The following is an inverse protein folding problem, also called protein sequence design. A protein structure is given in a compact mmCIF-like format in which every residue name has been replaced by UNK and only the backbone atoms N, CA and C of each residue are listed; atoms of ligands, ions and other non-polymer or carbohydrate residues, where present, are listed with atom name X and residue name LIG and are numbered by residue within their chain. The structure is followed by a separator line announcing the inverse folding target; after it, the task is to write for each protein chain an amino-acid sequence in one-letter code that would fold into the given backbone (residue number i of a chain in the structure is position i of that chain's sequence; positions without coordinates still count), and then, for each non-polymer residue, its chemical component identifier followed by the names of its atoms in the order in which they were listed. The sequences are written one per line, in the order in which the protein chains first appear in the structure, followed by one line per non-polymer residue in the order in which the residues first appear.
data_IF_653173646565
#
_entry.id   IF_653173646565
#
_cell.length_a   1.000
_cell.length_b   1.000
_cell.length_c   1.000
_cell.angle_alpha   90.00
_cell.angle_beta   90.00
_cell.angle_gamma   90.00
#
_symmetry.space_group_name_H-M   'P 1'
#
loop_
_entity.id
_entity.type
_entity.pdbx_description
1 polymer ?
#
# COMPACT_ATOMS: atom_id res chain seq x y z
N UNK A 1 -16.59 -47.19 -26.17
CA UNK A 1 -16.58 -46.07 -26.04
C UNK A 1 -17.32 -45.39 -24.61
N UNK A 2 -16.28 -45.15 -23.29
CA UNK A 2 -16.89 -45.01 -22.10
C UNK A 2 -16.74 -43.35 -21.94
N UNK A 3 -17.85 -43.25 -21.80
CA UNK A 3 -17.95 -41.58 -20.77
C UNK A 3 -17.00 -41.98 -19.63
N UNK A 4 -15.77 -41.04 -19.59
CA UNK A 4 -15.27 -40.87 -18.18
C UNK A 4 -15.84 -39.58 -17.73
N UNK A 5 -16.99 -39.77 -16.36
CA UNK A 5 -17.66 -39.23 -15.82
C UNK A 5 -16.38 -38.48 -14.74
N UNK A 6 -16.41 -37.05 -15.47
CA UNK A 6 -15.51 -36.27 -14.57
C UNK A 6 -15.94 -35.89 -13.23
N UNK A 7 -14.86 -36.39 -12.22
CA UNK A 7 -15.05 -36.57 -10.94
C UNK A 7 -15.61 -34.95 -10.23
N UNK A 8 -16.35 -34.53 -10.03
CA UNK A 8 -17.00 -32.77 -9.63
C UNK A 8 -16.06 -32.40 -8.27
N UNK A 9 -14.90 -31.57 -8.97
CA UNK A 9 -14.50 -30.98 -7.73
C UNK A 9 -15.09 -29.60 -7.41
N UNK A 10 -15.07 -30.21 -6.28
CA UNK A 10 -15.79 -29.09 -5.16
C UNK A 10 -15.47 -27.73 -5.47
N UNK A 11 -16.41 -27.16 -5.20
CA UNK A 11 -15.85 -25.23 -5.72
C UNK A 11 -14.81 -24.36 -4.63
N UNK A 12 -13.61 -24.71 -4.69
CA UNK A 12 -12.75 -23.76 -3.34
C UNK A 12 -13.22 -22.20 -3.65
N UNK A 13 -13.35 -22.49 -1.96
CA UNK A 13 -13.51 -20.69 -2.15
C UNK A 13 -12.29 -19.87 -1.45
N UNK A 14 -12.19 -18.55 -1.99
CA UNK A 14 -10.84 -18.19 -1.83
C UNK A 14 -11.19 -16.75 -1.58
N UNK A 15 -10.19 -16.08 -0.07
CA UNK A 15 -10.75 -14.83 0.48
C UNK A 15 -9.49 -13.57 -0.02
N UNK A 16 -10.34 -12.44 -0.07
CA UNK A 16 -9.25 -11.44 -0.58
C UNK A 16 -8.44 -11.22 0.42
N UNK A 17 -7.27 -11.00 0.12
CA UNK A 17 -6.62 -10.76 1.06
C UNK A 17 -6.46 -8.86 1.66
N UNK A 18 -7.43 -8.12 0.58
CA UNK A 18 -7.49 -6.65 1.22
C UNK A 18 -8.29 -6.54 2.25
N UNK A 19 -9.70 -7.21 1.96
CA UNK A 19 -10.84 -6.96 2.17
C UNK A 19 -11.92 -8.14 3.07
N UNK A 20 -10.75 -9.28 3.11
CA UNK A 20 -11.07 -10.40 3.48
C UNK A 20 -12.50 -11.38 2.91
N UNK A 21 -13.16 -10.69 1.86
CA UNK A 21 -14.86 -10.81 1.85
C UNK A 21 -14.19 -12.01 0.72
N UNK A 22 -14.84 -12.98 1.17
CA UNK A 22 -15.11 -14.59 0.27
C UNK A 22 -15.95 -14.20 -1.55
N UNK A 23 -15.12 -15.02 -2.06
CA UNK A 23 -15.55 -14.98 -3.45
C UNK A 23 -15.24 -16.40 -4.34
N UNK A 24 -16.28 -16.61 -5.17
CA UNK A 24 -16.46 -18.00 -5.73
C UNK A 24 -15.57 -18.15 -6.94
N UNK A 25 -14.89 -19.33 -7.48
CA UNK A 25 -14.45 -19.30 -8.33
C UNK A 25 -14.81 -20.30 -9.72
N UNK A 26 -15.31 -19.61 -10.50
CA UNK A 26 -15.47 -20.23 -11.68
C UNK A 26 -14.16 -21.49 -11.78
N UNK A 27 -14.81 -22.82 -12.67
CA UNK A 27 -13.77 -23.55 -12.95
C UNK A 27 -12.44 -23.17 -13.79
N UNK A 28 -11.82 -24.43 -13.60
CA UNK A 28 -10.30 -24.20 -14.50
C UNK A 28 -9.91 -22.80 -14.17
N UNK A 29 -8.54 -22.36 -13.19
CA UNK A 29 -7.67 -21.55 -12.97
C UNK A 29 -6.44 -21.87 -13.90
N UNK A 30 -5.76 -21.33 -14.32
CA UNK A 30 -4.51 -20.48 -14.83
C UNK A 30 -3.74 -20.56 -13.85
N UNK A 31 -2.77 -20.93 -13.09
CA UNK A 31 -1.72 -20.42 -11.97
C UNK A 31 -0.85 -18.99 -12.91
N UNK A 32 -1.61 -17.84 -12.89
CA UNK A 32 -1.20 -16.71 -13.48
C UNK A 32 -2.02 -15.50 -13.50
N UNK A 33 -3.44 -15.77 -13.83
CA UNK A 33 -3.73 -14.65 -13.92
C UNK A 33 -4.12 -13.76 -12.47
N UNK A 34 -4.20 -12.23 -12.80
CA UNK A 34 -4.39 -11.70 -11.63
C UNK A 34 -6.03 -12.05 -11.82
N UNK A 35 -6.88 -11.80 -10.47
CA UNK A 35 -8.37 -11.70 -10.00
C UNK A 35 -8.20 -9.98 -9.65
N UNK A 36 -9.20 -9.87 -10.01
CA UNK A 36 -9.54 -8.19 -9.25
C UNK A 36 -10.73 -8.53 -7.90
N UNK A 37 -10.60 -7.88 -7.16
CA UNK A 37 -11.92 -8.43 -6.05
C UNK A 37 -13.63 -7.13 -6.36
N UNK A 38 -14.05 -7.90 -7.21
CA UNK A 38 -15.34 -7.44 -7.00
C UNK A 38 -16.21 -5.96 -5.89
N UNK A 39 -15.52 -6.19 -4.54
CA UNK A 39 -16.19 -5.59 -3.48
C UNK A 39 -15.22 -4.73 -3.26
N UNK A 40 -13.75 -4.49 -3.39
CA UNK A 40 -12.70 -3.73 -2.84
C UNK A 40 -12.08 -2.79 -4.43
N UNK A 41 -11.99 -3.60 -5.56
CA UNK A 41 -11.22 -3.35 -6.46
C UNK A 41 -9.57 -3.80 -6.31
N UNK A 42 -9.25 -4.21 -5.45
CA UNK A 42 -8.08 -4.55 -5.26
C UNK A 42 -7.74 -5.88 -6.12
N UNK A 43 -6.62 -5.64 -7.11
CA UNK A 43 -6.29 -6.89 -8.33
C UNK A 43 -4.94 -7.77 -7.07
N UNK A 44 -4.79 -9.20 -6.92
CA UNK A 44 -4.27 -9.76 -6.51
C UNK A 44 -4.12 -11.19 -7.09
N UNK A 45 -2.77 -11.77 -7.25
CA UNK A 45 -3.04 -12.89 -7.95
C UNK A 45 -3.41 -14.51 -6.99
N UNK A 46 -3.48 -15.41 -7.89
CA UNK A 46 -4.40 -16.21 -7.17
C UNK A 46 -3.27 -17.47 -5.84
N UNK A 47 -2.07 -17.27 -5.86
CA UNK A 47 -1.06 -17.97 -4.73
C UNK A 47 -1.64 -17.17 -3.99
N UNK A 48 -1.76 -15.85 -3.96
CA UNK A 48 -1.84 -14.58 -2.38
C UNK A 48 -3.50 -14.99 -1.90
N UNK A 49 -3.99 -15.55 -2.76
CA UNK A 49 -5.38 -15.59 -1.99
C UNK A 49 -5.19 -16.65 -0.74
N UNK A 50 -5.87 -16.28 0.45
CA UNK A 50 -5.71 -17.39 1.56
C UNK A 50 -7.03 -18.49 1.01
N UNK A 51 -6.61 -19.59 1.63
CA UNK A 51 -7.34 -20.60 1.15
C UNK A 51 -8.35 -20.54 2.67
N UNK A 52 -9.74 -20.55 2.28
CA UNK A 52 -10.63 -21.49 3.29
C UNK A 52 -10.37 -22.24 3.89
N UNK A 53 -10.46 -22.47 4.91
CA UNK A 53 -10.26 -23.77 5.41
C UNK A 53 -11.95 -23.79 6.00
N UNK A 54 -12.98 -24.40 5.57
CA UNK A 54 -14.24 -24.70 5.94
C UNK A 54 -14.42 -25.17 7.33
N UNK A 55 -12.98 -26.00 8.05
CA UNK A 55 -13.30 -26.35 9.18
C UNK A 55 -13.39 -25.46 10.88
N UNK A 56 -13.76 -24.46 10.56
CA UNK A 56 -14.62 -23.56 11.84
C UNK A 56 -15.71 -24.23 11.73
N UNK A 57 -15.76 -25.04 13.37
CA UNK A 57 -17.62 -24.90 13.06
C UNK A 57 -18.42 -23.89 13.49
N UNK A 58 -19.18 -23.87 12.60
CA UNK A 58 -20.34 -23.25 12.00
C UNK A 58 -20.97 -23.21 13.61
N UNK A 59 -20.79 -22.08 14.17
CA UNK A 59 -21.47 -21.65 15.56
C UNK A 59 -23.17 -21.58 14.91
N UNK A 60 -23.95 -22.35 15.11
CA UNK A 60 -25.20 -22.56 14.12
C UNK A 60 -26.29 -21.59 15.11
N UNK A 61 -25.87 -20.78 14.47
CA UNK A 61 -27.06 -19.34 14.83
C UNK A 61 -28.34 -19.25 14.26
N UNK A 62 -29.48 -19.71 15.13
CA UNK A 62 -30.53 -20.18 14.45
C UNK A 62 -30.99 -18.67 13.62
N UNK A 63 -30.92 -17.77 14.02
CA UNK A 63 -31.08 -16.49 12.99
C UNK A 63 -31.14 -16.85 11.38
N UNK A 64 -29.56 -17.63 11.14
CA UNK A 64 -29.15 -17.43 9.70
C UNK A 64 -29.84 -18.37 9.12
N UNK A 65 -30.95 -19.28 9.55
CA UNK A 65 -31.61 -20.90 8.59
C UNK A 65 -32.59 -20.67 7.90
N UNK A 66 -33.15 -19.24 8.33
CA UNK A 66 -34.20 -18.82 7.52
C UNK A 66 -33.71 -17.78 6.47
N UNK A 67 -32.93 -17.78 6.01
CA UNK A 67 -32.78 -17.31 4.74
C UNK A 67 -31.94 -18.24 3.49
N UNK A 68 -31.82 -19.45 3.85
CA UNK A 68 -30.98 -20.53 2.27
C UNK A 68 -32.00 -21.40 2.15
N UNK A 69 -33.34 -21.38 2.55
CA UNK A 69 -34.51 -21.74 2.31
C UNK A 69 -34.90 -20.75 0.68
N UNK A 70 -34.88 -19.89 0.51
CA UNK A 70 -35.35 -19.14 -0.52
C UNK A 70 -34.65 -19.65 -1.80
N UNK A 71 -33.64 -19.76 -1.62
CA UNK A 71 -32.48 -19.58 -2.80
C UNK A 71 -32.99 -21.22 -3.71
N UNK A 72 -33.37 -22.23 -3.28
CA UNK A 72 -33.45 -23.57 -4.44
C UNK A 72 -34.57 -24.05 -5.19
N UNK A 73 -34.96 -22.87 -5.48
CA UNK A 73 -35.91 -22.50 -6.55
C UNK A 73 -35.23 -22.25 -8.11
N UNK A 74 -35.12 -23.73 -8.57
CA UNK A 74 -34.07 -23.88 -9.81
C UNK A 74 -34.44 -23.61 -11.28
N UNK A 75 -36.33 -23.26 -11.33
CA UNK A 75 -37.20 -23.55 -12.51
C UNK A 75 -37.41 -22.45 -13.25
N UNK A 76 -36.92 -20.67 -13.16
CA UNK A 76 -37.26 -19.89 -13.52
C UNK A 76 -35.83 -19.53 -14.25
N UNK A 77 -35.10 -19.25 -14.90
CA UNK A 77 -34.22 -18.76 -15.49
C UNK A 77 -34.45 -17.13 -16.28
N UNK A 78 -34.31 -16.48 -16.26
CA UNK A 78 -33.90 -14.81 -16.54
C UNK A 78 -32.63 -15.20 -16.90
N UNK A 79 -32.85 -14.67 -18.35
CA UNK A 79 -31.81 -14.92 -19.20
C UNK A 79 -30.58 -13.18 -18.53
N UNK A 80 -29.28 -13.19 -18.29
CA UNK A 80 -28.85 -12.46 -18.12
C UNK A 80 -28.69 -11.85 -16.84
N UNK A 81 -28.04 -12.13 -15.44
CA UNK A 81 -27.49 -11.46 -14.51
C UNK A 81 -26.99 -10.13 -15.43
N UNK A 82 -27.68 -8.84 -15.04
CA UNK A 82 -26.97 -7.67 -15.57
C UNK A 82 -25.19 -7.76 -15.36
N UNK A 83 -24.46 -7.66 -16.36
CA UNK A 83 -23.13 -7.89 -15.72
C UNK A 83 -23.01 -6.52 -15.18
N UNK A 84 -22.23 -6.71 -13.59
CA UNK A 84 -21.99 -5.34 -13.13
C UNK A 84 -21.39 -4.19 -13.90
N UNK A 85 -22.28 -3.30 -14.41
CA UNK A 85 -22.15 -2.32 -15.86
C UNK A 85 -20.52 -1.60 -15.41
N UNK A 86 -19.90 -1.78 -16.91
CA UNK A 86 -18.48 -1.29 -17.02
C UNK A 86 -18.39 0.38 -16.45
N UNK A 87 -19.49 1.12 -16.28
CA UNK A 87 -19.84 2.54 -16.03
C UNK A 87 -19.16 2.69 -14.55
N UNK A 88 -18.83 1.65 -13.86
CA UNK A 88 -18.67 1.94 -12.34
C UNK A 88 -16.84 2.30 -12.30
N UNK A 89 -16.22 1.71 -13.25
CA UNK A 89 -14.64 1.80 -13.45
C UNK A 89 -14.52 3.59 -14.41
N UNK A 90 -15.59 3.85 -14.37
CA UNK A 90 -15.08 5.65 -15.88
C UNK A 90 -14.84 6.62 -14.39
N UNK A 91 -15.64 6.05 -13.23
CA UNK A 91 -15.63 7.42 -12.41
C UNK A 91 -15.00 7.82 -11.51
N UNK A 92 -13.96 6.60 -11.50
CA UNK A 92 -12.73 6.67 -10.66
C UNK A 92 -11.29 7.20 -11.34
N UNK A 93 -11.50 7.21 -12.77
CA UNK A 93 -9.78 7.48 -13.78
C UNK A 93 -10.37 9.17 -14.04
N UNK A 94 -11.31 9.79 -13.59
CA UNK A 94 -11.41 11.15 -14.02
C UNK A 94 -11.05 11.96 -12.99
N UNK A 95 -11.57 11.66 -11.42
CA UNK A 95 -10.87 12.11 -10.41
C UNK A 95 -9.97 12.15 -9.95
N UNK A 96 -8.88 10.75 -10.55
CA UNK A 96 -7.05 11.10 -10.56
C UNK A 96 -6.60 12.14 -11.18
N UNK A 97 -6.76 12.30 -12.09
CA UNK A 97 -6.39 13.02 -13.25
C UNK A 97 -6.56 14.97 -12.48
N UNK A 98 -7.48 14.66 -12.25
CA UNK A 98 -8.09 16.22 -11.52
C UNK A 98 -6.80 16.42 -9.61
N UNK A 99 -6.96 15.24 -9.59
CA UNK A 99 -5.69 15.31 -8.28
C UNK A 99 -4.05 15.04 -8.37
N UNK A 100 -3.81 14.09 -9.93
CA UNK A 100 -2.27 14.51 -10.15
C UNK A 100 -2.51 16.39 -10.89
N UNK A 101 -2.98 16.62 -11.84
CA UNK A 101 -3.30 18.25 -11.59
C UNK A 101 -2.99 19.52 -10.60
N UNK A 102 -3.64 18.80 -9.42
CA UNK A 102 -3.66 19.56 -8.81
C UNK A 102 -2.31 19.84 -7.68
N UNK A 103 -2.01 18.69 -8.02
CA UNK A 103 -0.77 18.24 -7.34
C UNK A 103 0.60 18.66 -8.27
N UNK A 104 0.38 18.56 -9.26
CA UNK A 104 1.55 19.21 -10.42
C UNK A 104 1.40 20.84 -9.94
N UNK A 105 0.51 21.39 -10.05
CA UNK A 105 0.07 23.11 -10.02
C UNK A 105 0.73 23.30 -8.79
N UNK A 106 0.43 22.71 -7.75
CA UNK A 106 0.64 23.15 -6.15
C UNK A 106 2.31 22.64 -5.94
N UNK A 107 3.25 21.63 -6.44
CA UNK A 107 4.62 21.95 -6.52
C UNK A 107 4.89 22.86 -7.65
N UNK A 108 4.72 23.14 -8.75
CA UNK A 108 5.26 24.31 -9.52
C UNK A 108 5.10 25.49 -9.04
N UNK A 109 4.19 25.80 -8.13
CA UNK A 109 3.65 27.38 -7.44
C UNK A 109 4.52 27.45 -6.03
N UNK A 110 4.63 25.71 -5.34
CA UNK A 110 5.91 26.05 -4.91
C UNK A 110 7.46 26.29 -4.74
N UNK A 111 7.83 25.57 -6.16
CA UNK A 111 8.85 25.93 -6.85
C UNK A 111 9.12 27.52 -6.91
N UNK A 112 7.99 28.21 -7.52
CA UNK A 112 8.11 29.46 -8.24
C UNK A 112 7.91 30.11 -6.88
N UNK A 113 7.62 29.84 -6.27
CA UNK A 113 7.40 31.25 -4.67
C UNK A 113 9.16 30.48 -4.73
N UNK A 114 9.61 29.90 -3.84
CA UNK A 114 10.98 29.39 -3.48
C UNK A 114 11.60 29.96 -4.35
N UNK A 115 12.37 30.10 -6.01
CA UNK A 115 12.09 31.00 -6.81
C UNK A 115 12.58 31.94 -6.45
N UNK A 116 11.52 33.05 -6.14
CA UNK A 116 11.34 34.50 -5.99
C UNK A 116 11.78 34.63 -4.60
N UNK A 117 11.72 33.88 -3.11
CA UNK A 117 12.32 34.38 -1.95
C UNK A 117 13.95 34.08 -2.16
N UNK A 118 14.32 33.54 -3.01
CA UNK A 118 16.10 33.24 -3.38
C UNK A 118 17.22 34.47 -2.98
N UNK A 119 16.33 35.50 -3.55
CA UNK A 119 17.80 37.16 -3.68
C UNK A 119 17.64 37.37 -2.29
N UNK A 120 16.34 37.34 -1.50
CA UNK A 120 15.99 37.93 0.04
C UNK A 120 17.09 36.98 1.25
N UNK A 121 17.42 35.48 0.88
CA UNK A 121 17.96 34.89 1.55
C UNK A 121 19.22 34.39 1.82
N UNK A 122 20.06 34.86 2.76
CA UNK A 122 21.54 34.16 3.17
C UNK A 122 21.77 33.03 3.26
N UNK A 123 22.60 32.63 2.66
CA UNK A 123 23.03 30.66 3.02
C UNK A 123 22.40 29.86 3.59
N UNK A 124 22.67 30.14 4.89
CA UNK A 124 22.21 29.08 6.18
C UNK A 124 20.55 29.65 6.59
N UNK A 125 19.63 30.51 6.15
CA UNK A 125 18.48 30.56 6.19
C UNK A 125 17.59 29.97 5.16
N UNK A 126 18.11 30.20 3.81
CA UNK A 126 18.13 29.19 2.78
C UNK A 126 18.23 27.71 3.35
N UNK A 127 19.17 27.05 3.88
CA UNK A 127 19.20 25.99 4.60
C UNK A 127 18.25 25.63 5.35
N UNK A 128 17.56 25.99 6.46
CA UNK A 128 16.32 25.81 7.02
C UNK A 128 15.26 26.17 6.45
N UNK A 129 15.41 26.79 5.51
CA UNK A 129 13.93 26.58 4.68
C UNK A 129 13.64 25.80 3.93
N UNK A 130 14.91 25.33 3.33
CA UNK A 130 15.25 24.20 2.60
C UNK A 130 14.48 22.93 3.37
N UNK A 131 15.20 22.38 4.55
CA UNK A 131 15.22 21.32 5.48
C UNK A 131 13.20 21.67 6.08
N UNK A 132 13.01 22.45 5.69
CA UNK A 132 11.56 22.72 6.79
C UNK A 132 10.35 22.37 5.51
N UNK A 133 11.11 22.98 3.86
CA UNK A 133 10.09 22.57 2.90
C UNK A 133 10.44 21.16 2.19
N UNK A 134 11.50 20.49 2.74
CA UNK A 134 11.49 18.84 2.38
C UNK A 134 10.77 18.01 3.25
N UNK A 135 11.01 18.30 4.95
CA UNK A 135 10.01 17.90 5.33
C UNK A 135 8.13 18.08 5.69
N UNK A 136 8.32 19.27 5.52
CA UNK A 136 6.52 19.90 4.89
C UNK A 136 6.28 18.96 3.79
N UNK A 137 6.59 18.68 2.52
CA UNK A 137 6.73 18.06 1.30
C UNK A 137 6.42 16.25 1.74
N UNK A 138 7.14 15.81 2.95
CA UNK A 138 7.34 14.67 3.16
C UNK A 138 5.92 14.50 4.09
N UNK A 139 5.92 15.33 5.27
CA UNK A 139 4.65 15.42 5.40
C UNK A 139 3.20 15.43 4.84
N UNK A 140 3.22 16.64 4.09
CA UNK A 140 2.01 16.54 2.81
C UNK A 140 2.03 15.36 2.05
N UNK A 141 2.68 14.69 1.47
CA UNK A 141 2.82 13.51 0.72
C UNK A 141 2.21 12.44 1.89
N UNK A 142 2.83 12.20 2.94
CA UNK A 142 1.88 10.97 3.88
C UNK A 142 0.53 11.38 4.18
N UNK A 143 0.36 13.11 4.84
CA UNK A 143 -1.13 13.05 4.58
C UNK A 143 -1.85 12.97 3.38
N UNK A 144 -1.74 13.22 1.81
CA UNK A 144 -2.31 13.07 0.39
C UNK A 144 -2.46 10.84 0.71
N UNK A 145 -1.82 10.14 1.04
CA UNK A 145 -1.51 9.13 1.09
C UNK A 145 -3.04 8.74 2.04
N UNK A 146 -2.99 8.96 2.76
CA UNK A 146 -4.02 8.84 4.16
C UNK A 146 -5.25 9.35 3.32
N UNK A 147 -5.56 10.02 2.75
CA UNK A 147 -6.35 10.70 1.94
C UNK A 147 -6.68 9.78 0.86
N UNK A 148 -5.59 9.38 -0.11
CA UNK A 148 -5.85 8.67 -1.35
C UNK A 148 -5.08 7.53 -1.29
N UNK A 149 -5.68 6.33 -1.15
CA UNK A 149 -5.47 4.61 -0.84
C UNK A 149 -4.09 4.71 -1.88
N UNK A 150 -2.85 4.34 -1.46
CA UNK A 150 -2.27 3.25 -2.27
C UNK A 150 -1.26 3.58 -3.22
N UNK A 151 -1.22 4.91 -3.75
CA UNK A 151 -0.50 5.13 -4.55
C UNK A 151 0.87 5.81 -4.42
N UNK A 152 1.93 4.96 -4.47
CA UNK A 152 3.87 5.00 -4.02
C UNK A 152 4.05 6.12 -5.28
N UNK A 153 3.19 6.79 -5.98
CA UNK A 153 3.36 7.49 -7.06
C UNK A 153 3.77 9.17 -6.75
N UNK A 154 3.03 9.03 -5.36
CA UNK A 154 2.96 10.46 -4.51
C UNK A 154 4.88 10.60 -3.85
N UNK A 155 5.10 10.00 -3.49
CA UNK A 155 6.66 9.64 -2.68
C UNK A 155 7.32 10.10 -4.03
N UNK A 156 7.28 9.72 -5.28
CA UNK A 156 8.16 9.67 -6.84
C UNK A 156 7.94 11.63 -6.62
N UNK A 157 6.20 11.93 -6.63
CA UNK A 157 6.50 13.01 -6.95
C UNK A 157 7.09 14.30 -5.92
N UNK A 158 6.66 14.24 -4.86
CA UNK A 158 7.13 14.80 -3.89
C UNK A 158 9.06 14.48 -3.26
N UNK A 159 9.54 13.88 -4.14
CA UNK A 159 11.06 13.53 -4.48
C UNK A 159 11.43 14.76 -5.26
N UNK A 160 10.65 14.17 -6.99
CA UNK A 160 10.98 15.52 -7.90
C UNK A 160 11.06 16.84 -7.30
N UNK A 161 9.97 17.20 -6.70
CA UNK A 161 9.79 18.84 -6.56
C UNK A 161 10.90 19.00 -5.08
N UNK A 162 10.81 18.15 -4.42
CA UNK A 162 12.40 18.53 -3.71
C UNK A 162 13.41 18.49 -4.44
N UNK A 163 14.13 17.69 -5.11
CA UNK A 163 15.07 17.45 -5.79
C UNK A 163 15.42 19.04 -6.59
N UNK A 164 13.84 19.31 -7.52
CA UNK A 164 13.81 20.79 -8.25
C UNK A 164 14.16 21.53 -7.38
N UNK A 165 13.65 22.00 -6.33
CA UNK A 165 13.98 23.26 -5.57
C UNK A 165 15.70 23.32 -5.19
N UNK A 166 16.01 22.19 -4.95
CA UNK A 166 17.32 21.93 -4.61
C UNK A 166 18.36 22.62 -5.42
N UNK A 167 17.89 21.62 -6.73
CA UNK A 167 18.76 21.78 -8.23
C UNK A 167 18.74 23.79 -8.26
N UNK A 168 17.10 23.97 -8.67
CA UNK A 168 17.14 25.48 -8.89
C UNK A 168 17.98 26.42 -7.92
N UNK A 169 18.22 26.53 -6.45
CA UNK A 169 19.50 26.84 -5.91
C UNK A 169 20.60 26.47 -6.27
N UNK A 170 21.08 25.31 -6.66
CA UNK A 170 22.52 24.65 -6.98
C UNK A 170 22.96 25.48 -8.30
N UNK A 171 22.12 25.71 -9.08
CA UNK A 171 21.99 26.41 -10.36
C UNK A 171 22.32 27.94 -9.82
N UNK A 172 21.45 28.54 -8.87
CA UNK A 172 21.65 30.01 -8.77
C UNK A 172 23.02 30.65 -8.16
N UNK A 173 23.11 30.20 -7.33
CA UNK A 173 24.59 29.73 -6.20
C UNK A 173 25.82 29.51 -7.71
N UNK A 174 25.48 28.77 -8.46
CA UNK A 174 27.00 28.53 -8.93
C UNK A 174 27.34 30.07 -9.94
N UNK A 175 26.05 30.81 -10.24
CA UNK A 175 26.06 31.89 -10.87
C UNK A 175 26.67 33.10 -9.95
N UNK A 176 26.93 32.92 -8.77
CA UNK A 176 27.06 33.93 -7.37
C UNK A 176 28.49 33.27 -6.49
N UNK A 177 28.89 32.52 -7.31
CA UNK A 177 30.60 32.13 -6.51
C UNK A 177 30.18 31.54 -5.36
N UNK A 178 29.44 31.10 -4.86
CA UNK A 178 28.70 30.58 -3.57
C UNK A 178 29.43 29.35 -3.20
N UNK A 179 31.06 29.38 -2.59
CA UNK A 179 31.96 27.82 -2.23
C UNK A 179 31.93 27.15 -1.72
N UNK A 180 30.53 26.93 -0.72
CA UNK A 180 29.99 25.77 -0.02
C UNK A 180 28.68 25.15 -0.13
N UNK A 181 29.25 23.94 -1.17
CA UNK A 181 28.14 23.32 -2.12
C UNK A 181 27.60 22.34 -1.06
N UNK A 182 28.58 21.78 -0.65
CA UNK A 182 29.05 20.06 0.08
C UNK A 182 27.53 20.17 0.75
N UNK A 183 27.56 21.00 1.94
CA UNK A 183 26.18 20.91 2.69
C UNK A 183 24.83 20.73 1.73
N UNK A 184 24.88 21.62 1.09
CA UNK A 184 23.60 21.43 0.13
C UNK A 184 23.38 19.99 -0.66
N UNK A 185 24.37 19.41 -1.21
CA UNK A 185 24.32 18.25 -1.58
C UNK A 185 24.04 17.29 -0.57
N UNK A 186 24.93 17.09 0.71
CA UNK A 186 24.66 16.05 1.67
C UNK A 186 22.97 16.11 1.99
N UNK A 187 22.29 17.48 2.26
CA UNK A 187 20.79 17.36 2.77
C UNK A 187 19.82 16.59 1.43
N UNK A 188 20.34 17.68 0.49
CA UNK A 188 19.68 16.57 -0.83
C UNK A 188 19.68 15.27 -0.75
N UNK A 189 20.84 14.66 -0.62
CA UNK A 189 20.96 13.40 -0.76
C UNK A 189 20.43 12.24 0.54
N UNK A 190 20.34 13.12 1.74
CA UNK A 190 19.48 12.76 3.26
C UNK A 190 18.18 12.82 3.07
N UNK A 191 17.72 14.13 2.46
CA UNK A 191 16.04 14.26 2.04
C UNK A 191 15.48 12.91 0.80
N UNK A 192 16.62 12.68 0.22
CA UNK A 192 16.05 11.64 -0.69
C UNK A 192 16.14 10.77 -0.51
N UNK A 193 16.97 10.16 0.45
CA UNK A 193 16.94 8.61 1.51
C UNK A 193 15.68 8.47 2.29
N UNK A 194 15.28 9.57 3.13
CA UNK A 194 13.95 9.82 3.34
C UNK A 194 12.69 9.34 2.27
N UNK A 195 12.56 10.04 1.80
CA UNK A 195 11.45 9.41 0.74
C UNK A 195 11.63 8.44 0.20
N UNK A 196 13.07 7.36 -0.01
CA UNK A 196 13.10 6.23 -0.57
C UNK A 196 12.25 5.34 0.42
N UNK A 197 13.01 5.55 2.00
CA UNK A 197 12.46 4.88 3.38
C UNK A 197 11.28 4.79 3.38
N UNK A 198 10.55 5.96 2.91
CA UNK A 198 9.33 5.89 3.04
C UNK A 198 8.56 5.07 2.01
N UNK A 199 8.96 4.87 1.06
CA UNK A 199 8.73 3.92 -0.37
C UNK A 199 8.61 2.93 0.07
N UNK A 200 9.77 2.16 1.20
CA UNK A 200 9.86 1.12 1.01
C UNK A 200 9.26 0.42 2.56
N UNK A 201 8.97 1.63 3.39
CA UNK A 201 7.93 0.70 4.05
C UNK A 201 6.81 0.29 3.85
N UNK A 202 6.11 1.13 2.71
CA UNK A 202 4.84 0.23 1.89
C UNK A 202 4.34 -1.09 1.61
N UNK A 203 5.37 -1.76 1.23
CA UNK A 203 5.47 -2.84 0.30
C UNK A 203 5.53 -4.10 1.66
N UNK A 204 5.68 -3.91 3.08
CA UNK A 204 5.31 -4.56 3.96
C UNK A 204 4.17 -4.81 4.48
N UNK A 205 2.86 -4.14 4.34
CA UNK A 205 1.55 -3.95 4.40
C UNK A 205 0.59 -5.06 4.28
N UNK A 206 1.18 -6.15 3.15
CA UNK A 206 1.11 -7.18 3.00
C UNK A 206 1.07 -8.99 3.19
N UNK A 207 2.32 -8.73 4.18
CA UNK A 207 2.57 -9.63 4.77
C UNK A 207 2.36 -9.55 6.21
N UNK A 208 0.61 -10.32 6.88
CA UNK A 208 0.61 -10.14 8.59
C UNK A 208 1.89 -10.59 9.34
N UNK A 209 2.61 -9.28 10.19
CA UNK A 209 3.33 -9.67 11.16
C UNK A 209 3.86 -7.98 11.59
N UNK A 210 3.64 -7.65 13.14
CA UNK A 210 3.97 -7.30 13.75
C UNK A 210 4.46 -5.86 13.86
N UNK A 211 3.87 -5.11 14.13
CA UNK A 211 4.36 -3.48 14.37
C UNK A 211 5.48 -3.25 15.29
N UNK A 212 6.30 -2.85 15.14
CA UNK A 212 7.82 -2.75 15.23
C UNK A 212 7.98 -1.72 14.74
N UNK A 213 7.49 -0.37 15.12
CA UNK A 213 8.31 0.54 15.16
C UNK A 213 9.60 1.14 14.76
N UNK A 214 9.93 2.19 13.77
CA UNK A 214 11.57 2.04 13.29
C UNK A 214 12.06 2.98 14.39
N UNK A 215 11.39 3.57 15.65
CA UNK A 215 11.54 4.00 16.36
C UNK A 215 11.98 3.62 18.25
N UNK A 216 11.71 2.02 18.17
CA UNK A 216 12.10 1.12 18.86
C UNK A 216 13.37 1.09 19.42
N UNK A 217 13.87 1.97 19.16
CA UNK A 217 15.58 2.30 19.71
C UNK A 217 15.04 1.89 21.41
N UNK A 218 15.25 0.89 21.56
CA UNK A 218 14.63 0.22 23.58
C UNK A 218 15.26 -1.07 23.79
N UNK A 219 16.68 -1.12 23.89
CA UNK A 219 17.46 -2.23 24.60
C UNK A 219 16.80 -3.40 24.88
N UNK A 220 17.56 -4.40 24.17
CA UNK A 220 17.76 -5.80 23.33
C UNK A 220 18.60 -5.91 25.19
N UNK A 221 18.73 -5.54 26.30
CA UNK A 221 19.23 -5.95 27.01
C UNK A 221 18.49 -7.46 27.80
N UNK A 222 19.38 -8.14 28.16
CA UNK A 222 19.18 -9.61 28.73
C UNK A 222 17.75 -10.29 27.69
N UNK A 223 18.52 -11.24 27.17
CA UNK A 223 18.35 -12.48 26.93
C UNK A 223 19.37 -13.15 26.42
N UNK A 224 20.15 -13.25 27.72
CA UNK A 224 21.54 -14.33 27.66
C UNK A 224 21.11 -15.67 27.98
N UNK A 225 20.74 -16.02 27.10
CA UNK A 225 20.66 -18.14 26.78
C UNK A 225 20.15 -18.46 26.13
N UNK A 226 20.46 -18.81 24.59
CA UNK A 226 20.39 -19.97 23.95
C UNK A 226 21.41 -20.50 23.11
N UNK A 227 22.50 -20.83 24.16
CA UNK A 227 23.63 -21.69 23.83
C UNK A 227 23.09 -23.19 23.05
N UNK A 228 23.22 -23.41 21.78
CA UNK A 228 23.60 -24.52 21.46
C UNK A 228 22.20 -25.23 20.55
N UNK A 229 22.78 -25.68 19.15
CA UNK A 229 22.37 -26.89 17.89
C UNK A 229 20.86 -25.92 17.33
N UNK A 230 21.37 -25.40 16.01
CA UNK A 230 21.16 -25.96 14.58
C UNK A 230 19.75 -25.73 14.39
N UNK A 231 19.56 -25.07 13.06
CA UNK A 231 18.87 -25.25 12.02
C UNK A 231 17.26 -24.75 12.16
N UNK A 232 16.98 -23.51 11.83
CA UNK A 232 16.40 -23.16 10.83
C UNK A 232 14.44 -23.20 11.39
N UNK A 233 14.23 -22.22 12.05
CA UNK A 233 12.58 -22.51 12.41
C UNK A 233 12.11 -21.18 12.07
N UNK A 234 11.45 -20.60 11.28
CA UNK A 234 11.07 -19.64 10.69
C UNK A 234 9.59 -19.85 11.66
N UNK A 235 9.16 -19.04 12.41
CA UNK A 235 7.88 -19.26 13.27
C UNK A 235 7.81 -18.44 14.11
N UNK A 236 6.33 -17.55 13.57
CA UNK A 236 5.45 -16.92 13.63
C UNK A 236 5.19 -17.06 15.92
N UNK A 237 5.09 -15.99 16.63
CA UNK A 237 4.60 -15.83 17.95
C UNK A 237 3.24 -15.55 17.91
N UNK A 238 2.33 -16.33 17.41
CA UNK A 238 1.03 -16.68 18.13
C UNK A 238 -0.02 -16.99 19.15
N UNK A 239 0.81 -15.66 19.76
CA UNK A 239 0.11 -15.81 21.61
C UNK A 239 -1.10 -15.87 21.61
N UNK A 240 -1.48 -17.03 21.43
CA UNK A 240 -3.02 -17.52 22.37
C UNK A 240 -2.54 -17.85 24.09
N UNK A 241 -2.96 -16.94 25.08
CA UNK A 241 -3.15 -16.90 26.32
C UNK A 241 -4.43 -17.50 26.38
N UNK A 242 -4.58 -18.73 26.42
CA UNK A 242 -5.81 -19.21 27.30
C UNK A 242 -6.03 -18.76 28.30
N UNK A 243 -7.54 -18.96 28.70
CA UNK A 243 -8.10 -18.74 30.16
C UNK A 243 -7.85 -20.43 30.96
N UNK A 244 -7.12 -20.47 31.81
CA UNK A 244 -7.73 -21.15 32.92
C UNK A 244 -8.57 -20.79 34.15
N UNK A 245 -9.27 -20.80 34.75
CA UNK A 245 -9.43 -22.04 35.44
C UNK A 245 -9.54 -21.02 37.33
#
# INVERSE_FOLDING_TARGET
MGTMSGAGRSPQFLRCPSCLRRFELPGEHYPGLLQQCTSCGSTFRLHEALPWHEDQPQETNPASAGIAQLLDNPADSPDALPQPNATGQTYYSENVNAIWAMIALGGIALVAVSYMFFPFMDGPAFLIYYVVAGLGLLAGVQLLRFSVSGQDSFNVAGLVFFLLIGAARYIYGLNHDMHKWGYMTNIMFIGSMLFLVSMSSTNRRGDGGGRSGFFAAGNCTSCSSCSSCGGGCGGGCGGGCGGCG
#
